data_IF_543881172741
#
_entry.id   IF_543881172741
#
_cell.length_a   1.000
_cell.length_b   1.000
_cell.length_c   1.000
_cell.angle_alpha   90.00
_cell.angle_beta   90.00
_cell.angle_gamma   90.00
#
_symmetry.space_group_name_H-M   'P 1'
#
loop_
_entity.id
_entity.type
_entity.pdbx_description
1 polymer ?
#
# COMPACT_ATOMS: atom_id res chain seq x y z
N UNK A 1 34.37 -11.91 -22.36
CA UNK A 1 34.16 -11.21 -21.24
C UNK A 1 32.48 -11.17 -20.79
N UNK A 2 32.47 -11.93 -20.27
CA UNK A 2 30.92 -11.83 -20.05
C UNK A 2 30.42 -10.89 -19.10
N UNK A 3 29.82 -10.18 -19.35
CA UNK A 3 29.18 -8.81 -18.47
C UNK A 3 28.26 -9.40 -17.49
N UNK A 4 28.61 -9.84 -16.80
CA UNK A 4 28.04 -9.55 -15.17
C UNK A 4 26.53 -8.64 -15.31
N UNK A 5 25.34 -9.40 -15.41
CA UNK A 5 24.28 -9.19 -15.36
C UNK A 5 23.67 -8.99 -14.35
N UNK A 6 23.08 -7.40 -13.14
CA UNK A 6 22.51 -7.59 -11.75
C UNK A 6 21.02 -7.51 -11.93
N UNK A 7 20.44 -7.77 -10.71
CA UNK A 7 19.56 -7.70 -10.47
C UNK A 7 19.08 -6.64 -9.45
N UNK A 8 18.18 -5.89 -9.24
CA UNK A 8 17.30 -4.98 -8.97
C UNK A 8 17.39 -5.45 -7.66
N UNK A 9 17.60 -6.86 -6.75
CA UNK A 9 17.94 -6.93 -5.50
C UNK A 9 19.20 -7.02 -5.18
N UNK A 10 20.10 -7.61 -6.43
CA UNK A 10 22.11 -7.05 -6.34
C UNK A 10 22.22 -6.05 -5.69
N UNK A 11 21.74 -4.58 -6.80
CA UNK A 11 21.87 -3.13 -6.62
C UNK A 11 21.50 -2.57 -5.23
N UNK A 12 19.88 -3.13 -5.04
CA UNK A 12 19.51 -3.11 -3.49
C UNK A 12 20.85 -3.06 -2.36
N UNK A 13 20.86 -4.54 -2.26
CA UNK A 13 22.11 -4.85 -1.14
C UNK A 13 23.53 -4.01 -1.57
N UNK A 14 23.77 -4.35 -2.48
CA UNK A 14 25.13 -3.32 -2.78
C UNK A 14 25.35 -1.66 -2.30
N UNK A 15 23.82 -0.96 -2.73
CA UNK A 15 23.61 0.51 -2.66
C UNK A 15 23.39 0.74 -1.21
N UNK A 16 22.95 -0.45 -0.60
CA UNK A 16 22.29 -0.09 0.20
C UNK A 16 20.81 0.98 0.21
N UNK A 17 19.93 0.54 -0.58
CA UNK A 17 19.05 1.63 -1.17
C UNK A 17 18.11 0.94 -0.80
N UNK A 18 16.61 1.38 -0.79
CA UNK A 18 15.45 0.54 -0.68
C UNK A 18 14.92 -0.35 -2.29
N UNK A 19 14.68 -1.86 -2.14
CA UNK A 19 14.12 -2.30 -3.54
C UNK A 19 13.40 -1.40 -4.85
N UNK A 20 12.05 -0.60 -4.08
CA UNK A 20 11.63 0.46 -5.15
C UNK A 20 12.97 1.29 -5.23
N UNK A 21 13.47 1.93 -4.52
CA UNK A 21 14.67 2.87 -5.24
C UNK A 21 15.06 2.22 -6.33
N UNK A 22 16.24 0.99 -5.81
CA UNK A 22 16.43 0.73 -6.92
C UNK A 22 16.08 0.48 -8.24
N UNK A 23 14.98 -0.23 -8.10
CA UNK A 23 13.68 -0.38 -9.62
C UNK A 23 13.35 1.51 -10.65
N UNK A 24 13.28 1.88 -9.57
CA UNK A 24 12.93 3.44 -10.42
C UNK A 24 14.26 3.88 -10.97
N UNK A 25 15.64 3.69 -10.41
CA UNK A 25 17.06 4.51 -11.05
C UNK A 25 16.97 3.59 -12.22
N UNK A 26 17.31 2.40 -12.13
CA UNK A 26 17.22 1.59 -13.35
C UNK A 26 16.08 2.04 -14.43
N UNK A 27 14.86 1.96 -14.52
CA UNK A 27 13.82 2.67 -15.02
C UNK A 27 14.01 3.98 -15.85
N UNK A 28 14.59 5.43 -14.59
CA UNK A 28 15.09 6.39 -15.12
C UNK A 28 16.37 6.63 -15.77
N UNK A 29 17.22 5.26 -15.53
CA UNK A 29 18.11 5.50 -16.59
C UNK A 29 17.80 4.69 -18.36
N UNK A 30 17.14 4.11 -17.86
CA UNK A 30 16.49 3.46 -19.43
C UNK A 30 15.89 4.72 -19.75
N UNK A 31 14.82 4.70 -19.15
CA UNK A 31 13.41 5.87 -19.84
C UNK A 31 14.45 6.82 -20.35
N UNK A 32 15.13 8.42 -19.14
CA UNK A 32 15.77 9.21 -19.74
C UNK A 32 17.11 9.42 -20.07
N UNK A 33 18.20 8.51 -19.77
CA UNK A 33 19.31 7.98 -19.32
C UNK A 33 19.91 8.76 -17.97
N UNK A 34 18.98 9.20 -17.68
CA UNK A 34 19.71 10.29 -16.08
C UNK A 34 20.85 9.27 -15.36
N UNK A 35 22.29 9.65 -15.28
CA UNK A 35 22.82 9.12 -14.28
C UNK A 35 22.80 8.90 -13.20
N UNK A 36 22.88 7.94 -12.11
CA UNK A 36 22.78 7.58 -11.29
C UNK A 36 24.01 7.25 -10.10
N UNK A 37 23.97 7.97 -9.55
CA UNK A 37 25.38 8.45 -8.70
C UNK A 37 26.49 8.83 -9.41
N UNK A 38 25.77 9.46 -10.28
CA UNK A 38 26.96 9.92 -10.94
C UNK A 38 27.51 9.26 -12.61
N UNK A 39 27.40 7.73 -12.39
CA UNK A 39 27.31 7.42 -13.33
C UNK A 39 26.07 6.57 -14.55
N UNK A 40 26.80 6.28 -15.59
CA UNK A 40 25.85 6.12 -16.95
C UNK A 40 25.28 4.78 -16.87
N UNK A 41 24.21 4.26 -16.25
CA UNK A 41 23.82 2.82 -16.48
C UNK A 41 23.33 2.27 -17.36
N UNK A 42 24.23 1.21 -17.83
CA UNK A 42 23.70 0.41 -18.88
C UNK A 42 22.34 -0.65 -18.39
N UNK A 43 20.94 -0.55 -18.82
CA UNK A 43 19.80 -1.13 -18.25
C UNK A 43 19.73 -1.80 -19.27
N UNK A 44 19.35 -3.27 -19.08
CA UNK A 44 18.17 -3.85 -19.95
C UNK A 44 16.73 -4.68 -19.20
N UNK A 45 15.97 -4.26 -20.28
CA UNK A 45 14.49 -5.24 -20.01
C UNK A 45 14.43 -6.88 -20.13
N UNK A 46 14.01 -7.43 -18.80
CA UNK A 46 13.98 -8.90 -19.06
C UNK A 46 12.55 -9.34 -18.74
N UNK A 47 12.11 -10.00 -19.83
CA UNK A 47 10.73 -10.35 -19.11
C UNK A 47 10.71 -11.66 -17.74
N UNK A 48 9.89 -11.34 -17.21
CA UNK A 48 9.28 -12.45 -16.36
C UNK A 48 8.27 -13.38 -16.56
N UNK A 49 8.52 -14.24 -15.96
CA UNK A 49 6.76 -15.45 -15.47
C UNK A 49 5.58 -14.54 -15.28
N UNK A 50 4.70 -14.50 -16.07
CA UNK A 50 3.23 -14.08 -15.80
C UNK A 50 3.72 -12.54 -16.21
N UNK A 51 4.02 -12.01 -17.53
CA UNK A 51 3.95 -11.01 -18.44
C UNK A 51 4.59 -9.29 -17.19
N UNK A 52 5.56 -9.63 -16.40
CA UNK A 52 5.54 -9.00 -15.63
C UNK A 52 7.17 -8.21 -16.33
N UNK A 53 7.50 -6.84 -16.20
CA UNK A 53 8.95 -6.13 -16.80
C UNK A 53 9.36 -6.26 -15.39
N UNK A 54 11.13 -7.14 -15.80
CA UNK A 54 12.39 -6.89 -14.87
C UNK A 54 13.50 -5.96 -15.45
N UNK A 55 14.03 -5.96 -14.91
CA UNK A 55 15.30 -4.72 -15.06
C UNK A 55 16.28 -5.28 -14.44
N UNK A 56 17.48 -5.18 -15.58
CA UNK A 56 18.90 -5.66 -15.19
C UNK A 56 20.02 -4.77 -15.29
N UNK A 57 21.18 -4.42 -14.46
CA UNK A 57 21.49 -3.44 -14.86
C UNK A 57 23.39 -4.17 -15.51
N UNK A 58 24.34 -3.58 -16.06
CA UNK A 58 25.47 -4.46 -16.13
C UNK A 58 26.67 -3.52 -14.82
N UNK A 59 27.16 -4.96 -14.59
CA UNK A 59 28.09 -4.56 -13.19
C UNK A 59 29.21 -3.20 -13.88
N UNK A 60 29.94 -3.51 -15.10
CA UNK A 60 30.66 -2.96 -15.69
C UNK A 60 30.35 -1.38 -15.76
N UNK A 61 28.83 -0.64 -15.56
CA UNK A 61 28.21 0.57 -15.85
C UNK A 61 28.12 0.94 -14.60
N UNK A 62 28.37 0.47 -13.43
CA UNK A 62 28.13 0.94 -12.03
C UNK A 62 29.10 1.24 -11.39
N UNK A 63 29.06 2.37 -10.83
CA UNK A 63 30.61 3.03 -10.39
C UNK A 63 31.57 2.31 -9.50
N UNK A 64 32.54 2.62 -9.73
CA UNK A 64 33.40 2.03 -9.72
C UNK A 64 33.80 1.28 -8.14
N UNK A 65 33.48 2.16 -7.22
CA UNK A 65 32.71 1.78 -5.67
C UNK A 65 32.40 0.63 -5.35
N UNK A 66 31.15 0.67 -6.16
CA UNK A 66 29.95 -0.70 -6.39
C UNK A 66 30.77 -1.97 -6.89
N UNK A 67 31.52 -1.56 -7.85
CA UNK A 67 32.42 -2.47 -8.36
C UNK A 67 33.26 -3.54 -7.34
N UNK A 68 34.11 -2.85 -6.92
CA UNK A 68 34.69 -3.30 -5.89
C UNK A 68 33.85 -4.00 -4.87
N UNK A 69 32.99 -3.48 -4.21
CA UNK A 69 32.43 -4.02 -3.27
C UNK A 69 31.37 -5.24 -3.66
N UNK A 70 31.17 -5.63 -4.64
CA UNK A 70 30.77 -6.62 -5.61
C UNK A 70 31.93 -7.89 -5.47
N UNK A 71 33.13 -7.59 -6.15
CA UNK A 71 34.09 -8.21 -6.51
C UNK A 71 35.07 -8.47 -4.78
N UNK A 72 34.35 -8.22 -3.60
CA UNK A 72 34.73 -8.28 -2.31
C UNK A 72 34.27 -8.93 -1.75
N UNK A 73 32.67 -9.33 -2.17
CA UNK A 73 31.54 -10.25 -1.64
C UNK A 73 32.06 -11.22 -1.55
N UNK A 74 32.21 -12.22 -1.00
CA UNK A 74 32.34 -13.93 -1.27
C UNK A 74 31.22 -14.54 -1.37
N UNK A 75 31.51 -15.09 -2.94
CA UNK A 75 30.04 -16.32 -3.18
C UNK A 75 29.97 -17.11 -3.02
N UNK A 76 29.99 -17.11 -1.37
CA UNK A 76 29.42 -18.16 -0.64
C UNK A 76 28.17 -18.07 0.37
N UNK A 77 27.16 -18.04 -0.09
CA UNK A 77 26.03 -17.57 0.85
C UNK A 77 24.58 -18.04 0.08
N UNK A 78 24.60 -19.04 -1.27
CA UNK A 78 23.60 -19.04 -1.80
C UNK A 78 23.05 -20.19 -2.39
N UNK A 79 23.76 -21.69 -1.60
CA UNK A 79 23.23 -22.98 -0.83
C UNK A 79 22.82 -23.28 0.41
N UNK A 80 21.64 -22.78 0.53
CA UNK A 80 20.96 -23.65 2.29
C UNK A 80 20.02 -22.43 2.52
N UNK A 81 18.84 -22.55 1.87
CA UNK A 81 17.71 -22.48 2.73
C UNK A 81 16.92 -23.52 1.82
N UNK A 82 17.23 -24.25 1.95
CA UNK A 82 16.51 -25.89 1.41
C UNK A 82 17.00 -26.58 2.66
N UNK A 83 15.99 -26.32 3.77
CA UNK A 83 16.07 -27.69 4.64
C UNK A 83 15.16 -26.79 6.20
N UNK A 84 14.10 -26.56 6.17
CA UNK A 84 13.24 -26.71 7.66
C UNK A 84 11.92 -27.36 6.88
N UNK A 85 11.81 -29.11 6.70
CA UNK A 85 11.05 -29.99 7.33
C UNK A 85 10.97 -30.12 8.54
N UNK A 86 9.36 -30.13 9.22
CA UNK A 86 9.03 -30.63 10.32
C UNK A 86 8.72 -29.85 11.51
N UNK A 87 7.50 -29.33 11.32
CA UNK A 87 7.21 -29.65 12.72
C UNK A 87 5.56 -29.52 12.41
N UNK A 88 5.20 -31.01 12.36
CA UNK A 88 4.14 -31.73 12.83
C UNK A 88 3.00 -31.46 14.52
N UNK A 89 2.55 -31.76 14.16
CA UNK A 89 1.62 -32.24 15.68
C UNK A 89 1.50 -31.37 16.75
N UNK A 90 0.32 -30.89 17.26
CA UNK A 90 -0.45 -30.68 18.09
C UNK A 90 -2.29 -30.51 18.19
N UNK A 91 -2.78 -31.38 18.00
CA UNK A 91 -4.70 -31.50 18.60
C UNK A 91 -4.95 -31.32 19.54
N UNK A 92 -5.41 -30.48 19.32
CA UNK A 92 -6.36 -30.36 20.73
C UNK A 92 -7.91 -30.30 20.79
N UNK A 93 -8.50 -31.55 20.52
CA UNK A 93 -9.50 -31.64 20.94
C UNK A 93 -10.44 -31.10 22.29
N UNK A 94 -11.47 -30.61 22.00
CA UNK A 94 -11.86 -29.30 22.77
C UNK A 94 -12.99 -29.60 22.78
N UNK A 95 -14.10 -30.40 23.24
CA UNK A 95 -15.85 -30.84 22.89
C UNK A 95 -16.65 -29.58 22.79
N UNK A 96 -17.72 -30.27 22.29
CA UNK A 96 -18.71 -28.97 22.17
C UNK A 96 -19.82 -29.64 23.17
N UNK A 97 -20.27 -28.52 23.70
CA UNK A 97 -21.67 -28.33 24.75
C UNK A 97 -22.50 -27.21 24.15
N UNK A 98 -23.79 -27.65 24.21
CA UNK A 98 -25.00 -26.53 23.63
C UNK A 98 -25.34 -25.50 24.89
N UNK A 99 -25.41 -24.43 24.11
CA UNK A 99 -25.81 -22.96 24.70
C UNK A 99 -26.66 -22.29 23.79
N UNK A 100 -28.58 -22.67 23.42
CA UNK A 100 -29.76 -21.77 23.27
C UNK A 100 -29.28 -20.60 22.78
N UNK A 101 -30.41 -20.12 21.38
CA UNK A 101 -30.52 -19.15 21.22
C UNK A 101 -30.84 -18.31 22.14
N UNK A 102 -30.44 -16.65 22.19
CA UNK A 102 -31.10 -15.15 22.67
C UNK A 102 -31.67 -14.59 21.54
N UNK A 103 -32.94 -13.96 22.08
CA UNK A 103 -33.61 -13.11 20.66
C UNK A 103 -32.96 -12.10 20.19
N UNK A 104 -33.35 -11.03 19.54
CA UNK A 104 -32.88 -10.36 18.76
C UNK A 104 -31.98 -9.15 19.42
N UNK A 105 -30.68 -8.39 19.01
CA UNK A 105 -29.86 -7.49 19.49
C UNK A 105 -30.68 -6.30 19.26
N UNK A 106 -31.56 -5.53 20.65
CA UNK A 106 -31.24 -4.43 21.31
C UNK A 106 -30.04 -3.48 20.47
N UNK A 107 -30.55 -2.35 20.16
CA UNK A 107 -29.42 -1.89 19.57
C UNK A 107 -27.57 -1.45 20.26
N UNK A 108 -26.90 -2.09 19.59
CA UNK A 108 -25.38 -1.97 20.28
C UNK A 108 -24.94 -0.26 20.32
N UNK A 109 -24.70 -0.42 21.74
CA UNK A 109 -23.96 0.91 22.38
C UNK A 109 -22.87 1.20 21.11
N UNK A 110 -23.08 2.81 20.86
CA UNK A 110 -22.00 3.35 20.33
C UNK A 110 -20.82 3.03 20.43
N UNK A 111 -20.00 3.08 19.89
CA UNK A 111 -18.56 2.52 19.99
C UNK A 111 -17.73 3.44 20.40
N UNK A 112 -16.95 3.99 21.40
CA UNK A 112 -15.80 4.70 21.85
C UNK A 112 -14.97 4.69 20.52
N UNK A 113 -15.07 5.22 19.78
CA UNK A 113 -13.41 5.44 19.11
C UNK A 113 -13.56 7.04 18.75
N UNK A 114 -12.66 8.18 19.71
CA UNK A 114 -12.57 9.52 19.62
C UNK A 114 -13.02 10.09 18.01
N UNK A 115 -13.65 10.01 17.37
CA UNK A 115 -14.08 10.94 16.30
C UNK A 115 -14.96 11.82 16.55
N UNK A 116 -15.01 13.16 15.94
CA UNK A 116 -15.89 14.24 16.16
C UNK A 116 -16.61 14.35 14.44
N UNK A 117 -17.97 13.74 14.81
CA UNK A 117 -18.89 13.65 13.63
C UNK A 117 -18.74 15.48 13.54
N UNK A 118 -19.17 16.27 13.92
CA UNK A 118 -19.14 18.10 13.42
C UNK A 118 -17.81 17.83 12.80
N UNK A 119 -16.59 17.67 12.80
CA UNK A 119 -15.12 17.59 11.81
C UNK A 119 -15.41 16.76 10.91
N UNK A 120 -16.40 15.74 11.13
CA UNK A 120 -16.41 14.74 9.17
C UNK A 120 -17.62 15.84 8.60
N UNK A 121 -18.72 16.03 9.41
CA UNK A 121 -20.10 17.03 8.61
C UNK A 121 -18.96 18.64 8.33
N UNK A 122 -18.46 19.05 9.09
CA UNK A 122 -17.65 20.48 8.57
C UNK A 122 -16.77 20.35 7.42
N UNK A 123 -15.95 19.24 7.09
CA UNK A 123 -15.43 18.29 6.27
C UNK A 123 -16.15 18.84 4.60
N UNK A 124 -17.53 18.28 5.37
CA UNK A 124 -18.30 17.66 3.97
C UNK A 124 -18.59 19.17 3.21
N UNK A 125 -19.13 19.89 4.16
CA UNK A 125 -19.65 21.60 4.00
C UNK A 125 -18.64 22.09 3.01
N UNK A 126 -17.08 21.49 3.19
CA UNK A 126 -16.05 22.50 2.84
C UNK A 126 -16.11 21.75 0.89
N UNK A 127 -16.64 20.65 1.16
CA UNK A 127 -15.65 20.01 -0.17
C UNK A 127 -16.99 19.98 -0.92
N UNK A 128 -16.18 20.53 -2.52
CA UNK A 128 -17.08 20.60 -4.03
C UNK A 128 -17.73 19.47 -4.43
N UNK A 129 -18.65 19.76 -5.11
CA UNK A 129 -19.69 18.55 -5.30
C UNK A 129 -19.38 17.17 -5.71
N UNK A 130 -18.73 17.52 -6.66
CA UNK A 130 -17.85 16.56 -7.24
C UNK A 130 -17.21 15.50 -6.56
N UNK A 131 -16.46 15.60 -5.03
CA UNK A 131 -16.31 15.23 -4.51
C UNK A 131 -17.47 14.20 -3.53
N UNK A 132 -18.42 15.14 -2.81
CA UNK A 132 -19.35 14.73 -2.73
C UNK A 132 -20.17 13.48 -3.49
N UNK A 133 -20.82 13.90 -4.73
CA UNK A 133 -21.35 12.80 -5.27
C UNK A 133 -20.21 11.38 -5.75
N UNK A 134 -19.19 11.47 -5.39
CA UNK A 134 -18.12 10.48 -5.37
C UNK A 134 -18.44 9.47 -4.02
N UNK A 135 -18.23 10.41 -2.92
CA UNK A 135 -18.60 9.79 -1.40
C UNK A 135 -20.05 9.23 -1.74
N UNK A 136 -21.90 9.44 -2.23
CA UNK A 136 -22.61 9.13 -2.14
C UNK A 136 -22.71 8.12 -3.13
N UNK A 137 -22.00 7.70 -4.28
CA UNK A 137 -21.90 6.39 -5.12
C UNK A 137 -21.83 5.53 -4.29
N UNK A 138 -20.00 5.79 -3.57
CA UNK A 138 -19.93 4.43 -2.30
C UNK A 138 -20.67 3.95 -1.36
N UNK A 139 -21.24 5.06 -1.16
CA UNK A 139 -22.37 4.99 0.30
C UNK A 139 -23.19 3.72 -0.26
N UNK A 140 -24.23 4.08 -2.00
CA UNK A 140 -24.78 3.46 -2.55
C UNK A 140 -24.05 2.34 -2.71
N UNK A 141 -23.04 2.05 -3.12
CA UNK A 141 -21.74 0.42 -3.22
C UNK A 141 -22.52 -0.23 -2.10
N UNK A 142 -22.05 0.16 -0.95
CA UNK A 142 -21.96 -0.14 0.58
C UNK A 142 -23.46 -0.87 0.73
N UNK A 143 -24.38 -0.22 0.31
CA UNK A 143 -25.99 0.05 0.94
C UNK A 143 -26.71 -1.26 0.25
N UNK A 144 -26.18 -1.31 -0.92
CA UNK A 144 -26.36 -2.27 -2.44
C UNK A 144 -25.70 -3.71 -1.70
N UNK A 145 -24.42 -3.54 -1.56
CA UNK A 145 -23.92 -4.83 -1.18
C UNK A 145 -24.89 -5.75 0.55
N UNK A 146 -25.04 -4.53 0.86
CA UNK A 146 -25.53 -5.28 2.16
C UNK A 146 -27.11 -5.52 1.98
N UNK A 147 -27.63 -5.07 1.35
CA UNK A 147 -28.93 -5.45 0.58
C UNK A 147 -28.81 -6.97 -0.04
N UNK A 148 -28.26 -7.26 -0.80
CA UNK A 148 -27.34 -8.30 -1.25
C UNK A 148 -27.53 -9.20 -0.14
N UNK A 149 -26.72 -8.92 0.50
CA UNK A 149 -26.35 -9.77 1.97
C UNK A 149 -27.47 -10.57 2.71
N UNK A 150 -28.35 -9.11 3.06
CA UNK A 150 -29.97 -9.69 3.52
C UNK A 150 -30.57 -10.31 2.70
N UNK A 151 -30.77 -10.71 1.37
CA UNK A 151 -31.36 -11.82 0.93
C UNK A 151 -30.50 -13.14 0.90
N UNK A 152 -29.86 -13.38 0.98
CA UNK A 152 -28.61 -14.67 1.34
C UNK A 152 -27.54 -14.25 0.14
N UNK A 153 -27.12 -13.87 -0.94
CA UNK A 153 -25.96 -13.48 -1.25
C UNK A 153 -24.57 -14.03 0.02
N UNK A 154 -23.41 -14.20 -0.65
CA UNK A 154 -22.08 -14.08 -0.09
C UNK A 154 -21.82 -12.69 -0.40
N UNK A 155 -21.01 -12.15 0.66
CA UNK A 155 -19.86 -10.68 0.41
C UNK A 155 -19.68 -10.54 -0.36
N UNK A 156 -18.95 -11.75 -0.93
CA UNK A 156 -18.07 -11.68 -2.41
C UNK A 156 -18.94 -11.62 -3.74
N UNK A 157 -19.92 -12.51 -3.50
CA UNK A 157 -20.89 -12.38 -4.91
C UNK A 157 -21.50 -11.17 -4.85
N UNK A 158 -21.99 -10.77 -3.99
CA UNK A 158 -22.42 -9.55 -3.77
C UNK A 158 -21.16 -7.69 -4.15
N UNK A 159 -20.43 -7.93 -3.54
CA UNK A 159 -19.61 -7.20 -4.61
C UNK A 159 -19.59 -7.17 -6.54
N UNK A 160 -18.97 -8.39 -6.45
CA UNK A 160 -18.68 -9.51 -7.62
C UNK A 160 -19.76 -8.34 -8.96
N UNK A 161 -20.56 -8.59 -8.38
CA UNK A 161 -21.94 -8.33 -8.96
C UNK A 161 -22.45 -6.80 -9.39
N UNK A 162 -21.48 -6.10 -8.39
CA UNK A 162 -21.26 -3.90 -8.39
C UNK A 162 -20.24 -4.11 -9.16
N UNK A 163 -19.08 -5.18 -9.81
CA UNK A 163 -17.85 -4.79 -10.71
C UNK A 163 -16.89 -3.93 -9.79
N UNK A 164 -17.21 -3.87 -8.37
CA UNK A 164 -15.82 -3.29 -7.40
C UNK A 164 -15.15 -3.78 -7.12
N UNK A 165 -13.71 -3.44 -7.14
CA UNK A 165 -12.55 -4.66 -6.92
C UNK A 165 -13.04 -4.30 -5.42
N UNK A 166 -12.76 -6.05 -4.75
CA UNK A 166 -12.35 -6.63 -3.70
C UNK A 166 -11.62 -5.73 -2.39
N UNK A 167 -10.89 -5.37 -2.72
CA UNK A 167 -9.43 -4.39 -2.42
C UNK A 167 -10.10 -3.34 -1.70
N UNK A 168 -10.47 -2.22 -2.70
CA UNK A 168 -11.35 -1.39 -2.72
C UNK A 168 -12.74 -1.52 -1.95
N UNK A 169 -13.49 -2.22 -1.74
CA UNK A 169 -14.79 -2.49 -1.04
C UNK A 169 -14.20 -2.16 0.69
N UNK A 170 -13.47 -3.73 0.98
CA UNK A 170 -12.76 -3.63 2.07
C UNK A 170 -12.39 -2.62 2.69
N UNK A 171 -11.48 -1.44 1.67
CA UNK A 171 -10.87 -0.05 2.05
C UNK A 171 -12.01 0.96 2.16
N UNK A 172 -13.21 0.79 1.90
CA UNK A 172 -14.18 2.16 2.08
C UNK A 172 -15.08 1.16 3.66
N UNK A 173 -14.92 -0.14 3.80
CA UNK A 173 -15.76 -0.32 4.79
C UNK A 173 -15.10 -0.21 5.89
N UNK A 174 -13.67 -0.02 5.68
CA UNK A 174 -12.66 0.45 6.52
C UNK A 174 -12.52 1.29 7.27
N UNK A 175 -13.33 2.32 6.32
CA UNK A 175 -13.22 3.70 6.64
C UNK A 175 -14.58 4.03 7.55
N UNK A 176 -15.46 3.54 7.38
CA UNK A 176 -16.80 3.38 7.83
C UNK A 176 -17.30 2.57 9.36
N UNK A 177 -15.88 1.49 9.03
CA UNK A 177 -15.72 1.15 10.51
C UNK A 177 -15.61 1.38 11.71
N UNK A 178 -16.56 1.33 12.93
CA UNK A 178 -16.74 1.91 14.35
C UNK A 178 -17.40 3.41 14.08
N UNK A 179 -18.07 4.27 13.01
CA UNK A 179 -18.89 4.94 12.69
C UNK A 179 -19.99 4.49 12.95
N UNK A 180 -20.94 5.88 13.47
CA UNK A 180 -22.21 5.88 13.39
C UNK A 180 -23.03 5.83 12.07
N UNK A 181 -24.05 5.56 10.88
CA UNK A 181 -24.39 5.06 10.17
C UNK A 181 -24.79 6.49 9.05
N UNK A 182 -25.43 7.27 10.28
CA UNK A 182 -25.28 9.09 9.88
C UNK A 182 -24.20 9.66 9.43
N UNK A 183 -22.82 9.06 10.01
CA UNK A 183 -21.90 9.65 9.52
C UNK A 183 -20.92 8.77 8.44
N UNK A 184 -21.59 7.88 7.58
CA UNK A 184 -20.75 7.15 6.71
C UNK A 184 -20.38 7.91 5.16
N UNK A 185 -21.03 9.04 5.12
CA UNK A 185 -21.17 10.23 3.71
C UNK A 185 -20.00 10.97 3.92
N UNK A 186 -19.92 11.72 5.30
CA UNK A 186 -18.80 12.14 5.07
C UNK A 186 -17.62 11.39 5.63
N UNK A 187 -17.53 10.26 5.98
CA UNK A 187 -16.05 9.32 5.74
C UNK A 187 -15.93 8.50 4.73
N UNK A 188 -16.72 8.66 3.74
CA UNK A 188 -16.37 8.07 2.09
C UNK A 188 -15.86 8.87 1.51
N UNK A 189 -15.67 10.54 1.58
CA UNK A 189 -14.83 11.61 1.06
C UNK A 189 -13.56 10.88 0.63
N UNK A 190 -13.74 11.00 -0.73
CA UNK A 190 -12.10 11.26 -1.75
C UNK A 190 -10.70 11.50 -0.40
N UNK A 191 -10.91 11.30 0.59
CA UNK A 191 -9.35 11.63 0.62
C UNK A 191 -8.18 11.46 -0.44
N UNK A 192 -7.76 12.31 -0.64
CA UNK A 192 -6.44 12.35 -1.26
C UNK A 192 -5.40 12.19 -0.16
N UNK A 193 -5.50 10.82 0.25
CA UNK A 193 -3.75 10.43 1.01
C UNK A 193 -2.73 10.67 0.69
N UNK A 194 -2.72 12.55 0.78
CA UNK A 194 -1.61 13.10 0.03
C UNK A 194 -0.32 12.56 1.17
N UNK A 195 0.47 12.13 0.22
CA UNK A 195 1.74 11.47 0.45
C UNK A 195 1.91 11.86 2.27
N UNK A 196 1.63 11.11 3.43
CA UNK A 196 2.33 11.53 4.78
C UNK A 196 3.71 11.95 4.66
N UNK A 197 4.52 11.43 3.35
CA UNK A 197 6.35 11.88 3.24
C UNK A 197 6.36 13.60 2.63
N UNK A 198 5.14 13.76 2.37
CA UNK A 198 5.51 15.30 1.98
C UNK A 198 5.09 16.31 2.96
N UNK A 199 5.08 15.81 4.15
CA UNK A 199 4.06 16.65 5.76
C UNK A 199 5.35 16.72 6.45
N UNK A 200 6.53 16.06 5.98
CA UNK A 200 8.09 16.24 7.26
C UNK A 200 8.71 16.84 6.41
N UNK A 201 8.85 18.45 6.69
CA UNK A 201 10.21 18.87 6.71
C UNK A 201 9.03 20.35 7.06
N UNK A 202 8.32 21.12 8.20
CA UNK A 202 8.56 22.64 8.51
C UNK A 202 10.05 23.10 8.92
N UNK A 203 10.92 23.61 8.01
CA UNK A 203 11.84 23.87 8.30
C UNK A 203 11.86 25.71 9.27
N UNK A 204 12.17 25.82 10.44
CA UNK A 204 11.86 27.25 11.01
C UNK A 204 12.60 28.03 10.37
N UNK A 205 13.62 27.59 9.59
CA UNK A 205 14.35 28.67 8.56
C UNK A 205 13.71 29.43 7.72
N UNK A 206 12.46 28.72 6.95
CA UNK A 206 11.75 28.99 5.83
C UNK A 206 10.74 30.45 6.85
N UNK A 207 10.27 29.78 7.61
CA UNK A 207 9.57 30.89 8.27
C UNK A 207 10.35 32.60 9.05
N UNK A 208 11.51 31.94 9.13
CA UNK A 208 12.15 33.10 9.47
C UNK A 208 12.30 34.14 8.21
N UNK A 209 13.21 33.68 7.20
CA UNK A 209 13.02 34.20 5.44
C UNK A 209 11.97 35.00 5.15
N UNK A 210 10.42 34.05 5.48
CA UNK A 210 9.49 34.56 5.11
C UNK A 210 8.74 35.80 6.11
N UNK A 211 9.38 36.17 7.62
CA UNK A 211 8.89 37.34 8.04
C UNK A 211 9.89 38.28 7.33
N UNK A 212 10.89 37.97 7.34
CA UNK A 212 11.87 39.59 6.54
C UNK A 212 11.28 39.92 5.24
N UNK A 213 10.36 38.88 4.74
CA UNK A 213 9.92 39.62 3.14
C UNK A 213 8.73 39.93 3.33
N UNK A 214 8.04 40.21 4.30
CA UNK A 214 6.67 40.48 4.55
C UNK A 214 6.30 41.37 5.88
N UNK A 215 7.13 41.61 6.64
CA UNK A 215 6.78 42.15 7.68
C UNK A 215 7.90 43.80 7.54
#
# INVERSE_FOLDING_TARGET
MDTAWLNPSDLQSMAGIGYRNAVLALQKALQHGKPWRGAKLKVRQVERNGGKTGYQVSLDSLPEALQTQYKQLPLAGLVEMDRMDGMDGMDAAGEAEPVQSPSPPAPLPEGEGSYSPESLWALWDTVGEKKQASAETRLQTLLAVERRTAQGDSVEQAIAALDVPRRTYYNWLGLVNKKARADWLPALLPAHAGNPASAKVFDPRIMEAFKDYYL
#
